data_IF_740487567066
#
_entry.id   IF_740487567066
#
_cell.length_a   1.000
_cell.length_b   1.000
_cell.length_c   1.000
_cell.angle_alpha   90.00
_cell.angle_beta   90.00
_cell.angle_gamma   90.00
#
_symmetry.space_group_name_H-M   'P 1'
#
loop_
_entity.id
_entity.type
_entity.pdbx_description
1 polymer ?
#
# COMPACT_ATOMS: atom_id res chain seq x y z
N UNK A 1 -35.86 -27.61 -38.20
CA UNK A 1 -35.24 -26.06 -38.55
C UNK A 1 -33.83 -25.84 -37.58
N UNK A 2 -32.57 -26.16 -37.85
CA UNK A 2 -31.10 -25.99 -37.32
C UNK A 2 -30.36 -25.47 -37.74
N UNK A 3 -30.47 -24.01 -37.32
CA UNK A 3 -29.11 -22.97 -37.61
C UNK A 3 -28.25 -22.68 -36.82
N UNK A 4 -26.70 -23.30 -36.50
CA UNK A 4 -25.64 -23.44 -37.15
C UNK A 4 -25.40 -21.77 -37.10
N UNK A 5 -25.62 -21.22 -35.81
CA UNK A 5 -23.96 -20.08 -35.64
C UNK A 5 -22.78 -20.91 -35.04
N UNK A 6 -21.97 -21.17 -35.76
CA UNK A 6 -20.42 -21.81 -35.49
C UNK A 6 -20.31 -20.44 -35.68
N UNK A 7 -20.07 -19.24 -34.90
CA UNK A 7 -19.15 -18.25 -35.04
C UNK A 7 -17.64 -18.35 -34.66
N UNK A 8 -16.87 -18.03 -35.77
CA UNK A 8 -15.36 -18.38 -35.72
C UNK A 8 -15.10 -16.97 -35.04
N UNK A 9 -14.77 -17.35 -33.34
CA UNK A 9 -13.99 -16.29 -32.48
C UNK A 9 -12.85 -16.01 -33.57
N UNK A 10 -12.18 -15.31 -34.17
CA UNK A 10 -11.51 -14.44 -34.13
C UNK A 10 -10.13 -14.52 -33.14
N UNK A 11 -8.96 -15.42 -32.97
CA UNK A 11 -8.32 -15.33 -32.03
C UNK A 11 -7.85 -13.63 -31.64
N UNK A 12 -9.01 -13.33 -30.48
CA UNK A 12 -8.39 -11.72 -29.98
C UNK A 12 -7.42 -11.79 -29.65
N UNK A 13 -5.99 -11.31 -30.43
CA UNK A 13 -4.94 -11.07 -29.92
C UNK A 13 -4.64 -10.14 -29.08
N UNK A 14 -3.56 -9.99 -27.65
CA UNK A 14 -3.57 -9.44 -26.89
C UNK A 14 -3.34 -7.79 -27.50
N UNK A 15 -4.15 -6.79 -27.36
CA UNK A 15 -4.19 -5.70 -27.63
C UNK A 15 -2.31 -5.12 -27.41
N UNK A 16 -2.15 -4.82 -28.38
CA UNK A 16 -0.65 -4.79 -28.18
C UNK A 16 -0.75 -3.08 -28.08
N UNK A 17 -1.65 -2.25 -27.95
CA UNK A 17 -1.79 -1.49 -27.79
C UNK A 17 -1.91 -0.62 -26.36
N UNK A 18 -2.31 -2.05 -25.58
CA UNK A 18 -2.48 -2.28 -24.13
C UNK A 18 -1.34 -2.18 -23.84
N UNK A 19 -0.59 -3.01 -24.01
CA UNK A 19 1.09 -3.20 -23.68
C UNK A 19 1.89 -1.98 -23.91
N UNK A 20 1.66 -1.32 -25.27
CA UNK A 20 2.36 0.23 -25.50
C UNK A 20 1.95 1.12 -24.04
N UNK A 21 0.35 1.64 -24.26
CA UNK A 21 -0.13 2.09 -23.14
C UNK A 21 0.68 1.69 -21.55
N UNK A 22 0.41 0.29 -21.04
CA UNK A 22 1.90 0.04 -19.80
C UNK A 22 2.80 0.48 -19.40
N UNK A 23 3.74 0.37 -20.71
CA UNK A 23 4.85 1.00 -20.71
C UNK A 23 5.04 2.01 -20.93
N UNK A 24 4.29 3.70 -21.23
CA UNK A 24 4.22 4.34 -21.50
C UNK A 24 3.87 5.12 -20.54
N UNK A 25 2.77 3.94 -19.32
CA UNK A 25 3.17 4.56 -17.82
C UNK A 25 4.08 4.18 -17.31
N UNK A 26 5.12 3.47 -17.61
CA UNK A 26 6.33 2.98 -16.88
C UNK A 26 6.17 1.87 -16.06
N UNK A 27 5.54 0.70 -16.44
CA UNK A 27 5.17 -0.68 -15.98
C UNK A 27 6.75 -1.45 -16.80
N UNK A 28 7.24 -2.27 -15.93
CA UNK A 28 8.00 -2.92 -16.40
C UNK A 28 7.47 -4.52 -16.87
N UNK A 29 8.65 -5.23 -18.46
CA UNK A 29 7.88 -6.02 -19.05
C UNK A 29 6.83 -7.37 -17.96
N UNK A 30 7.59 -7.53 -17.01
CA UNK A 30 7.53 -8.43 -15.93
C UNK A 30 6.00 -8.27 -15.09
N UNK A 31 5.81 -6.81 -15.08
CA UNK A 31 4.88 -5.73 -13.79
C UNK A 31 3.69 -6.34 -15.18
N UNK A 32 3.70 -5.88 -16.90
CA UNK A 32 2.63 -6.19 -17.88
C UNK A 32 2.84 -7.81 -18.23
N UNK A 33 3.48 -8.41 -18.18
CA UNK A 33 2.87 -9.91 -17.82
C UNK A 33 2.13 -10.53 -16.83
N UNK A 34 2.39 -9.60 -15.42
CA UNK A 34 1.72 -10.27 -14.16
C UNK A 34 0.22 -9.97 -14.53
N UNK A 35 -0.11 -8.62 -14.80
CA UNK A 35 -1.44 -7.69 -15.86
C UNK A 35 -2.39 -8.24 -16.15
N UNK A 36 -1.26 -8.83 -17.58
CA UNK A 36 -2.28 -9.94 -18.50
C UNK A 36 -2.64 -10.99 -18.22
N UNK A 37 -1.99 -11.82 -17.57
CA UNK A 37 -1.70 -13.39 -16.99
C UNK A 37 -3.16 -13.14 -15.99
N UNK A 38 -3.11 -12.10 -14.97
CA UNK A 38 -4.50 -12.31 -14.69
C UNK A 38 -5.80 -11.53 -15.10
N UNK A 39 -5.31 -11.18 -16.42
CA UNK A 39 -6.56 -10.74 -17.46
C UNK A 39 -7.08 -11.96 -18.50
N UNK A 40 -5.96 -12.96 -17.80
CA UNK A 40 -6.58 -14.24 -18.94
C UNK A 40 -5.57 -15.14 -20.04
N UNK A 41 -4.89 -13.77 -20.10
CA UNK A 41 -3.91 -13.79 -21.15
C UNK A 41 -2.50 -14.85 -21.27
N UNK A 42 -2.70 -15.81 -22.55
CA UNK A 42 -1.57 -16.94 -22.15
C UNK A 42 0.05 -16.36 -22.71
N UNK A 43 0.99 -16.66 -21.18
CA UNK A 43 2.76 -16.29 -21.68
C UNK A 43 3.31 -15.84 -22.92
N UNK A 44 2.72 -17.10 -23.82
CA UNK A 44 3.41 -17.02 -25.52
C UNK A 44 2.56 -16.25 -25.90
N UNK A 45 1.81 -15.86 -26.28
CA UNK A 45 0.61 -14.35 -26.38
C UNK A 45 1.25 -13.53 -26.08
N UNK A 46 1.13 -12.91 -24.86
CA UNK A 46 1.91 -12.07 -24.17
C UNK A 46 3.45 -11.66 -24.83
N UNK A 47 4.33 -12.85 -24.84
CA UNK A 47 5.76 -12.23 -25.35
C UNK A 47 5.98 -11.65 -26.52
N UNK A 48 5.09 -12.50 -27.63
CA UNK A 48 4.81 -11.86 -29.08
C UNK A 48 3.99 -10.61 -28.97
N UNK A 49 3.33 -9.91 -28.26
CA UNK A 49 2.91 -9.25 -28.76
C UNK A 49 3.53 -7.96 -27.97
N UNK A 50 4.68 -8.10 -26.52
CA UNK A 50 5.48 -7.24 -26.27
C UNK A 50 6.48 -6.93 -27.23
N UNK A 51 7.02 -7.83 -27.76
CA UNK A 51 7.98 -7.95 -29.14
C UNK A 51 7.45 -7.12 -29.91
N UNK A 52 6.14 -7.47 -30.74
CA UNK A 52 5.38 -6.67 -31.43
C UNK A 52 5.47 -4.99 -31.47
N UNK A 53 5.11 -4.92 -29.90
CA UNK A 53 4.79 -3.55 -29.27
C UNK A 53 6.63 -2.73 -29.23
N UNK A 54 7.33 -3.15 -29.01
CA UNK A 54 8.76 -2.38 -28.77
C UNK A 54 8.98 -2.17 -30.11
N UNK A 55 8.85 -2.62 -31.28
CA UNK A 55 9.00 -2.73 -32.80
C UNK A 55 8.32 -1.21 -33.14
N UNK A 56 6.86 -1.87 -32.62
CA UNK A 56 5.94 -1.03 -33.31
C UNK A 56 6.55 0.98 -31.98
N UNK A 57 6.99 0.88 -31.37
CA UNK A 57 7.49 2.17 -30.40
C UNK A 57 8.91 2.33 -31.02
N UNK A 58 9.85 1.60 -31.68
CA UNK A 58 11.28 2.22 -31.67
C UNK A 58 10.68 2.64 -33.62
N UNK A 59 9.84 2.34 -33.86
CA UNK A 59 9.87 2.60 -35.67
C UNK A 59 9.28 4.34 -35.62
N UNK A 60 8.52 4.86 -34.57
CA UNK A 60 8.10 5.89 -34.01
C UNK A 60 8.71 7.43 -33.95
N UNK A 61 10.05 6.78 -33.00
CA UNK A 61 11.00 7.60 -32.67
C UNK A 61 12.51 7.97 -33.50
N UNK A 62 12.81 7.48 -34.30
CA UNK A 62 13.99 7.73 -35.14
C UNK A 62 14.01 7.77 -36.65
N UNK A 63 14.60 8.82 -36.79
CA UNK A 63 15.11 8.57 -38.42
C UNK A 63 15.50 7.19 -38.69
N UNK A 64 15.00 6.29 -39.53
CA UNK A 64 15.81 5.06 -40.76
C UNK A 64 17.39 5.21 -40.82
N UNK A 65 18.06 5.24 -40.20
CA UNK A 65 19.48 4.86 -40.75
C UNK A 65 19.39 2.80 -40.88
N UNK A 66 19.61 2.82 -42.07
CA UNK A 66 19.20 1.78 -43.33
C UNK A 66 20.35 0.36 -42.77
N UNK A 67 19.50 -0.48 -41.74
CA UNK A 67 20.18 -1.58 -42.07
C UNK A 67 18.87 -2.76 -42.22
N UNK A 68 18.54 -2.79 -43.93
CA UNK A 68 18.41 -3.84 -44.89
C UNK A 68 19.79 -4.88 -44.51
N UNK A 69 19.06 -6.05 -44.86
CA UNK A 69 20.11 -7.08 -45.29
C UNK A 69 21.00 -7.99 -44.17
N UNK A 70 19.79 -8.85 -43.25
CA UNK A 70 20.22 -10.59 -43.25
C UNK A 70 19.05 -10.52 -42.05
N UNK A 71 18.40 -11.57 -42.38
CA UNK A 71 18.52 -12.99 -43.14
C UNK A 71 16.40 -13.46 -43.51
N UNK A 72 16.99 -14.35 -44.50
CA UNK A 72 15.50 -14.50 -45.27
C UNK A 72 16.28 -16.13 -45.12
N UNK A 73 15.40 -17.03 -44.94
CA UNK A 73 15.65 -18.67 -44.30
C UNK A 73 16.20 -19.56 -45.97
N UNK A 74 17.08 -19.64 -46.39
CA UNK A 74 17.28 -20.32 -47.67
C UNK A 74 16.60 -21.91 -47.82
N UNK A 75 15.57 -21.82 -48.62
CA UNK A 75 14.55 -22.79 -48.42
C UNK A 75 15.30 -23.46 -49.89
N UNK A 76 15.98 -24.90 -49.27
CA UNK A 76 16.74 -26.27 -50.47
C UNK A 76 15.68 -26.26 -51.04
N UNK A 77 16.40 -25.87 -52.74
CA UNK A 77 15.31 -26.51 -53.75
C UNK A 77 16.89 -27.03 -54.66
N UNK A 78 16.82 -28.13 -55.30
CA UNK A 78 17.89 -28.71 -56.05
C UNK A 78 17.46 -28.44 -57.49
N UNK A 79 18.91 -27.73 -58.00
CA UNK A 79 18.67 -27.54 -59.63
C UNK A 79 19.91 -28.14 -59.95
N UNK A 80 19.47 -29.16 -61.27
CA UNK A 80 20.00 -29.15 -61.87
C UNK A 80 21.43 -28.87 -62.81
N UNK A 81 21.90 -30.30 -63.29
CA UNK A 81 23.28 -30.10 -64.13
C UNK A 81 23.59 -29.06 -65.19
N UNK A 82 24.29 -28.47 -65.40
CA UNK A 82 24.95 -28.14 -66.12
C UNK A 82 26.37 -27.97 -66.47
N UNK A 83 26.95 -29.22 -67.45
CA UNK A 83 28.52 -29.31 -66.96
C UNK A 83 29.30 -28.30 -68.25
N UNK A 84 30.25 -27.80 -68.26
CA UNK A 84 31.32 -26.98 -69.27
C UNK A 84 32.76 -28.14 -69.27
N UNK A 85 33.64 -27.56 -70.36
CA UNK A 85 34.34 -28.37 -70.51
C UNK A 85 35.33 -28.31 -70.13
N UNK A 86 36.10 -29.89 -70.54
CA UNK A 86 37.70 -30.39 -70.06
C UNK A 86 38.64 -29.33 -70.52
N UNK A 87 39.62 -28.66 -69.32
CA UNK A 87 40.70 -28.07 -69.35
C UNK A 87 41.96 -29.20 -69.05
N UNK A 88 41.97 -29.75 -69.96
CA UNK A 88 43.54 -30.27 -69.75
C UNK A 88 44.57 -29.75 -69.46
N UNK A 89 45.45 -29.69 -68.53
CA UNK A 89 46.46 -29.28 -68.10
C UNK A 89 47.00 -29.32 -66.75
N UNK A 90 48.07 -30.17 -66.76
CA UNK A 90 48.71 -30.09 -65.69
C UNK A 90 48.67 -29.33 -64.41
N UNK A 91 47.72 -29.52 -63.34
CA UNK A 91 47.94 -28.78 -62.30
C UNK A 91 49.17 -29.68 -61.39
N UNK A 92 49.87 -28.95 -60.75
CA UNK A 92 51.27 -29.11 -59.96
C UNK A 92 50.58 -29.84 -58.62
N UNK A 93 50.98 -30.82 -57.63
CA UNK A 93 50.25 -31.71 -56.39
C UNK A 93 50.07 -30.33 -55.21
N UNK A 94 48.98 -29.12 -55.12
CA UNK A 94 48.70 -28.53 -54.20
C UNK A 94 48.53 -29.10 -53.22
N UNK A 95 49.35 -29.44 -52.31
CA UNK A 95 49.67 -29.66 -50.91
C UNK A 95 48.86 -28.65 -50.05
N UNK A 96 47.28 -29.07 -49.40
CA UNK A 96 46.45 -28.51 -49.13
C UNK A 96 46.67 -27.87 -47.71
N UNK A 97 46.98 -26.83 -47.74
CA UNK A 97 47.25 -26.23 -46.13
C UNK A 97 46.37 -26.54 -45.08
N UNK A 98 46.98 -27.02 -44.26
CA UNK A 98 46.44 -27.73 -43.20
C UNK A 98 45.97 -26.32 -41.92
N UNK A 99 46.08 -25.17 -42.53
CA UNK A 99 45.24 -23.97 -42.37
C UNK A 99 43.84 -24.27 -41.91
N UNK A 100 43.68 -24.48 -40.38
CA UNK A 100 42.19 -23.81 -40.14
C UNK A 100 41.87 -24.35 -38.74
N UNK A 101 42.37 -25.83 -38.07
CA UNK A 101 41.68 -26.40 -37.21
C UNK A 101 42.54 -25.67 -36.16
N UNK A 102 43.77 -25.47 -36.22
CA UNK A 102 44.50 -24.84 -34.82
C UNK A 102 44.17 -23.72 -34.47
N UNK A 103 43.95 -22.91 -35.74
CA UNK A 103 43.46 -21.60 -35.18
C UNK A 103 42.20 -21.32 -34.88
N UNK A 104 41.04 -22.04 -35.43
CA UNK A 104 39.51 -22.27 -35.06
C UNK A 104 39.93 -22.91 -32.87
N UNK A 105 40.52 -23.74 -33.18
CA UNK A 105 40.80 -24.28 -31.74
C UNK A 105 41.09 -22.66 -30.56
N UNK A 106 42.18 -22.31 -31.16
CA UNK A 106 42.94 -21.17 -30.41
C UNK A 106 41.56 -20.47 -30.11
N UNK A 107 41.22 -20.03 -31.34
CA UNK A 107 39.86 -18.99 -31.21
C UNK A 107 38.71 -19.06 -30.34
N UNK A 108 38.46 -20.61 -29.79
CA UNK A 108 37.34 -21.34 -29.70
C UNK A 108 37.59 -21.28 -28.03
N UNK A 109 38.94 -21.82 -27.73
CA UNK A 109 39.69 -22.29 -26.32
C UNK A 109 39.50 -20.51 -26.08
N UNK A 110 39.90 -19.73 -26.80
CA UNK A 110 39.88 -17.89 -26.49
C UNK A 110 38.44 -17.90 -25.73
N UNK A 111 37.32 -17.91 -26.68
CA UNK A 111 36.16 -17.59 -26.41
C UNK A 111 35.59 -18.57 -24.91
N UNK A 112 36.00 -19.83 -25.02
CA UNK A 112 35.48 -20.47 -23.72
C UNK A 112 35.90 -19.92 -22.83
N UNK A 113 37.30 -19.53 -22.60
CA UNK A 113 37.63 -19.09 -21.26
C UNK A 113 36.88 -17.32 -21.04
N UNK A 114 36.87 -16.85 -21.65
CA UNK A 114 36.31 -15.76 -22.13
C UNK A 114 34.76 -15.21 -21.55
N UNK A 115 34.21 -16.37 -21.83
CA UNK A 115 32.62 -16.78 -21.26
C UNK A 115 32.42 -17.33 -20.32
N UNK A 116 33.31 -18.54 -19.69
CA UNK A 116 33.77 -18.60 -18.53
C UNK A 116 33.81 -18.02 -17.29
N UNK A 117 34.98 -16.64 -17.71
CA UNK A 117 34.69 -15.82 -16.64
C UNK A 117 33.57 -15.12 -16.24
N UNK A 118 32.64 -14.09 -16.93
CA UNK A 118 31.74 -13.92 -17.26
C UNK A 118 31.05 -14.76 -16.82
N UNK A 119 30.40 -15.70 -16.97
CA UNK A 119 29.37 -16.81 -16.63
C UNK A 119 29.76 -16.97 -15.24
N UNK A 120 31.30 -16.82 -14.11
CA UNK A 120 30.89 -17.02 -12.77
C UNK A 120 31.41 -15.88 -12.29
N UNK A 121 31.62 -14.49 -12.44
CA UNK A 121 31.58 -13.48 -12.32
C UNK A 121 29.85 -13.09 -11.68
N UNK A 122 28.87 -13.87 -13.06
CA UNK A 122 27.25 -13.40 -12.83
C UNK A 122 26.82 -14.62 -11.72
N UNK A 123 27.62 -15.53 -11.57
CA UNK A 123 27.07 -16.74 -10.64
C UNK A 123 27.32 -16.05 -9.07
N UNK A 124 28.85 -15.42 -8.69
CA UNK A 124 29.16 -14.58 -8.00
C UNK A 124 27.81 -13.73 -7.51
N UNK A 125 27.70 -12.59 -8.16
CA UNK A 125 26.72 -12.06 -8.33
C UNK A 125 25.53 -12.41 -8.08
N UNK A 126 25.24 -13.67 -8.38
CA UNK A 126 23.55 -14.42 -8.02
C UNK A 126 23.62 -15.02 -6.60
N UNK A 127 24.85 -15.32 -6.31
CA UNK A 127 24.98 -15.65 -4.52
C UNK A 127 24.89 -14.22 -3.86
N UNK A 128 26.00 -13.31 -3.96
CA UNK A 128 25.19 -12.35 -3.37
C UNK A 128 23.84 -12.07 -3.21
N UNK A 129 23.30 -11.77 -4.49
CA UNK A 129 21.93 -11.87 -4.04
C UNK A 129 21.24 -12.48 -3.43
N UNK A 130 21.40 -13.55 -3.60
CA UNK A 130 20.49 -14.73 -2.82
C UNK A 130 21.01 -14.54 -1.10
N UNK A 131 21.88 -14.42 -1.24
CA UNK A 131 22.52 -14.31 0.27
C UNK A 131 21.76 -12.83 1.51
N UNK A 132 21.96 -11.61 0.37
CA UNK A 132 20.99 -10.54 0.71
C UNK A 132 19.18 -10.67 0.68
N UNK A 133 18.88 -11.99 -0.14
CA UNK A 133 17.23 -11.93 0.06
C UNK A 133 16.94 -13.09 1.12
N UNK A 134 18.23 -13.90 1.46
CA UNK A 134 17.80 -14.67 2.71
C UNK A 134 17.47 -13.81 3.84
N UNK A 135 18.55 -12.97 4.07
CA UNK A 135 18.67 -12.23 4.89
C UNK A 135 17.55 -11.19 4.94
N UNK A 136 17.14 -10.73 4.17
CA UNK A 136 15.67 -9.93 4.21
C UNK A 136 14.51 -10.73 4.58
N UNK A 137 14.43 -12.01 4.01
CA UNK A 137 13.30 -12.96 4.25
C UNK A 137 13.47 -12.80 5.89
N UNK A 138 14.64 -13.43 6.37
CA UNK A 138 14.93 -13.66 8.12
C UNK A 138 14.38 -12.59 8.59
N UNK A 139 14.76 -11.31 7.80
CA UNK A 139 14.43 -10.31 8.95
C UNK A 139 12.71 -9.63 9.14
N UNK A 140 12.15 -10.14 7.65
CA UNK A 140 10.65 -9.99 7.43
C UNK A 140 9.94 -11.14 8.35
N UNK A 141 10.77 -12.38 8.32
CA UNK A 141 9.71 -13.43 9.82
C UNK A 141 10.10 -12.45 10.87
N UNK A 142 11.35 -12.23 11.47
CA UNK A 142 11.62 -11.96 13.03
C UNK A 142 10.39 -10.66 12.57
N UNK A 143 10.08 -9.58 11.95
CA UNK A 143 9.78 -8.26 11.89
C UNK A 143 7.70 -8.91 11.97
N UNK A 144 7.25 -9.89 11.54
CA UNK A 144 6.23 -10.49 11.41
C UNK A 144 5.78 -11.20 13.04
N UNK A 145 6.68 -12.05 13.67
CA UNK A 145 6.66 -12.50 14.67
C UNK A 145 6.63 -11.53 16.25
N UNK A 146 7.11 -10.17 16.18
CA UNK A 146 7.15 -8.92 16.59
C UNK A 146 6.06 -8.38 16.48
N UNK A 147 5.54 -7.97 14.95
CA UNK A 147 4.36 -7.87 14.67
C UNK A 147 2.98 -8.06 15.49
N UNK A 148 2.80 -9.69 15.35
CA UNK A 148 1.89 -10.35 15.72
C UNK A 148 1.93 -10.24 17.38
N UNK A 149 3.31 -10.66 17.69
CA UNK A 149 3.12 -10.14 19.40
C UNK A 149 2.78 -8.97 19.53
N UNK A 150 2.96 -7.74 19.39
CA UNK A 150 2.34 -6.19 19.32
C UNK A 150 1.03 -6.21 19.46
N UNK A 151 0.27 -7.11 18.11
CA UNK A 151 -1.18 -7.30 18.05
C UNK A 151 -1.41 -7.67 19.51
N UNK A 152 -1.00 -8.94 19.56
CA UNK A 152 -1.28 -10.03 20.92
C UNK A 152 -1.84 -8.89 22.16
N UNK A 153 -0.29 -8.41 22.37
CA UNK A 153 -0.71 -7.68 23.37
C UNK A 153 -1.37 -5.96 23.52
N UNK A 154 -1.74 -5.26 22.06
CA UNK A 154 -2.61 -4.56 21.82
C UNK A 154 -4.13 -5.37 22.25
N UNK A 155 -4.94 -6.70 22.09
CA UNK A 155 -5.52 -7.21 22.35
C UNK A 155 -6.09 -7.43 23.85
N UNK A 156 -5.14 -7.77 23.99
CA UNK A 156 -5.05 -8.22 25.98
C UNK A 156 -5.21 -6.84 26.67
N UNK A 157 -4.71 -5.70 25.99
CA UNK A 157 -4.66 -4.69 26.99
C UNK A 157 -6.12 -4.09 26.54
N UNK A 158 -6.85 -3.86 25.19
CA UNK A 158 -8.19 -3.48 24.97
C UNK A 158 -9.01 -4.24 25.63
N UNK A 159 -8.64 -5.72 26.00
CA UNK A 159 -9.88 -6.50 26.92
C UNK A 159 -9.83 -6.06 28.35
N UNK A 160 -8.41 -5.71 28.31
CA UNK A 160 -8.48 -5.05 30.02
C UNK A 160 -9.78 -4.05 30.39
N UNK A 161 -9.37 -3.08 29.30
CA UNK A 161 -9.92 -1.95 29.47
C UNK A 161 -11.31 -2.09 29.31
N UNK A 162 -11.79 -2.83 28.41
CA UNK A 162 -13.03 -3.16 28.05
C UNK A 162 -13.53 -4.29 29.50
N UNK A 163 -13.06 -4.89 29.74
CA UNK A 163 -13.39 -5.17 31.40
C UNK A 163 -13.80 -3.92 32.25
N UNK A 164 -12.34 -3.07 32.63
CA UNK A 164 -13.07 -2.16 33.25
C UNK A 164 -13.82 -0.95 32.52
N UNK A 165 -13.96 -0.60 31.99
CA UNK A 165 -15.27 -0.26 31.15
C UNK A 165 -16.72 -0.39 31.59
N UNK A 166 -16.60 -2.16 31.15
CA UNK A 166 -18.06 -2.90 31.79
C UNK A 166 -18.21 -2.45 33.18
N UNK A 167 -17.35 -2.71 34.02
CA UNK A 167 -17.16 -2.49 35.25
C UNK A 167 -17.72 -1.02 36.06
N UNK A 168 -16.88 -0.19 35.08
CA UNK A 168 -17.59 1.25 35.64
C UNK A 168 -19.36 1.58 35.06
N UNK A 169 -19.22 0.86 33.62
CA UNK A 169 -20.64 0.75 33.77
C UNK A 169 -22.13 0.74 34.81
N UNK A 170 -21.81 -0.42 35.26
CA UNK A 170 -22.01 -1.38 35.94
C UNK A 170 -22.34 -0.84 37.14
N UNK A 171 -20.89 0.30 37.99
CA UNK A 171 -20.70 1.22 38.82
C UNK A 171 -21.90 2.56 38.49
N UNK A 172 -21.88 2.89 37.20
CA UNK A 172 -22.81 3.75 37.68
C UNK A 172 -24.16 3.56 37.05
N UNK A 173 -24.58 2.23 36.96
CA UNK A 173 -25.75 2.09 36.87
C UNK A 173 -26.58 1.58 38.17
N UNK A 174 -25.64 1.56 38.89
CA UNK A 174 -26.10 1.36 40.09
C UNK A 174 -26.23 2.75 40.73
N UNK A 175 -25.24 3.27 40.45
CA UNK A 175 -25.69 5.11 40.88
C UNK A 175 -26.43 5.76 40.66
N UNK A 176 -26.85 5.78 39.03
CA UNK A 176 -28.27 6.02 37.89
C UNK A 176 -29.08 5.21 38.93
N UNK A 177 -29.15 4.24 39.39
CA UNK A 177 -30.50 3.73 40.33
C UNK A 177 -30.43 4.05 41.53
N UNK A 178 -29.63 4.36 42.03
CA UNK A 178 -29.26 5.07 43.50
C UNK A 178 -30.32 6.68 43.77
N UNK A 179 -29.59 7.47 42.82
CA UNK A 179 -30.19 8.66 41.98
C UNK A 179 -31.49 8.46 41.94
N UNK A 180 -32.67 7.58 41.39
CA UNK A 180 -33.49 7.79 40.61
C UNK A 180 -34.60 7.16 41.56
N UNK A 181 -33.53 6.53 42.68
CA UNK A 181 -34.63 5.99 44.11
C UNK A 181 -35.03 7.97 44.78
N UNK A 182 -33.51 8.30 45.11
CA UNK A 182 -33.44 9.32 45.66
C UNK A 182 -34.76 10.60 44.92
N UNK A 183 -34.66 10.86 43.65
CA UNK A 183 -35.46 11.43 42.39
C UNK A 183 -36.97 10.93 43.17
N UNK A 184 -37.04 9.77 42.97
CA UNK A 184 -38.65 9.29 43.18
C UNK A 184 -39.21 9.79 45.12
N UNK A 185 -38.14 9.58 45.69
CA UNK A 185 -38.10 10.42 46.96
C UNK A 185 -38.85 12.12 47.01
N UNK A 186 -37.78 12.33 46.61
CA UNK A 186 -38.04 13.72 46.31
C UNK A 186 -38.99 14.84 45.69
N UNK A 187 -39.45 13.98 44.79
CA UNK A 187 -40.58 14.29 43.50
C UNK A 187 -41.69 14.29 44.83
N UNK A 188 -42.54 13.51 45.35
CA UNK A 188 -43.59 13.87 46.27
C UNK A 188 -43.52 15.41 47.36
N UNK A 189 -41.83 15.05 47.88
CA UNK A 189 -41.39 16.59 48.98
C UNK A 189 -41.64 17.52 47.85
N UNK A 190 -41.25 17.96 46.90
CA UNK A 190 -41.18 19.18 46.18
C UNK A 190 -42.46 19.15 45.75
N UNK A 191 -43.49 18.46 45.43
CA UNK A 191 -45.31 18.53 45.10
C UNK A 191 -45.92 18.97 46.19
N UNK A 192 -45.80 18.75 47.14
CA UNK A 192 -46.16 18.96 48.61
C UNK A 192 -45.46 20.31 48.91
N UNK A 193 -44.23 20.62 49.08
CA UNK A 193 -43.88 22.01 49.11
C UNK A 193 -44.63 22.96 48.35
N UNK A 194 -44.27 22.89 47.06
CA UNK A 194 -44.78 23.90 46.11
C UNK A 194 -46.52 23.67 46.63
N UNK A 195 -47.36 22.70 46.80
CA UNK A 195 -48.54 22.89 47.13
C UNK A 195 -49.12 23.64 48.31
N UNK A 196 -48.09 23.72 49.60
CA UNK A 196 -48.51 24.00 50.86
C UNK A 196 -47.23 25.81 50.27
N UNK A 197 -46.35 25.69 49.17
CA UNK A 197 -46.41 27.40 48.56
C UNK A 197 -47.69 28.08 48.09
N UNK A 198 -48.11 27.69 47.12
CA UNK A 198 -49.75 28.09 46.98
C UNK A 198 -50.67 28.24 47.46
N UNK A 199 -50.20 27.07 48.78
CA UNK A 199 -51.38 27.27 49.94
C UNK A 199 -51.15 28.28 50.52
N UNK A 200 -49.80 28.67 51.32
CA UNK A 200 -49.57 30.13 51.88
C UNK A 200 -49.78 31.32 50.50
N UNK A 201 -49.42 31.24 49.67
CA UNK A 201 -49.19 31.81 48.24
C UNK A 201 -51.13 32.67 48.43
N UNK A 202 -52.07 31.82 48.55
CA UNK A 202 -53.38 32.49 48.52
C UNK A 202 -54.11 32.63 49.49
N UNK A 203 -53.66 32.21 51.00
CA UNK A 203 -53.99 32.34 52.22
C UNK A 203 -53.14 33.76 52.46
N UNK A 204 -52.22 34.52 51.91
CA UNK A 204 -52.11 35.43 52.60
C UNK A 204 -52.33 37.19 51.80
N UNK A 205 -52.79 37.61 52.45
CA UNK A 205 -53.21 39.35 51.93
C UNK A 205 -52.48 39.63 50.60
N UNK A 206 -50.94 39.22 51.22
CA UNK A 206 -50.06 39.74 49.87
C UNK A 206 -50.23 38.89 48.52
N UNK A 207 -50.35 37.23 48.77
CA UNK A 207 -50.77 37.13 47.44
C UNK A 207 -51.72 37.51 46.53
N UNK A 208 -53.06 37.42 46.99
CA UNK A 208 -54.07 37.97 46.53
C UNK A 208 -53.92 39.47 46.27
N UNK A 209 -53.06 40.28 46.10
CA UNK A 209 -52.95 41.45 45.94
C UNK A 209 -51.36 41.30 44.88
N UNK A 210 -50.39 40.14 44.42
CA UNK A 210 -49.86 40.05 43.79
C UNK A 210 -50.36 39.42 42.33
N UNK A 211 -51.41 38.11 42.84
CA UNK A 211 -52.36 37.63 41.65
C UNK A 211 -53.12 39.10 41.18
N UNK A 212 -53.48 39.92 41.76
CA UNK A 212 -54.31 40.90 41.22
C UNK A 212 -53.33 42.02 40.13
N UNK A 213 -52.35 41.93 40.68
CA UNK A 213 -51.51 42.83 40.46
C UNK A 213 -50.25 42.26 38.82
N UNK A 214 -50.34 41.44 38.56
CA UNK A 214 -50.28 40.23 37.44
C UNK A 214 -51.07 40.17 36.50
N UNK A 215 -52.49 40.31 37.16
CA UNK A 215 -53.62 40.42 36.03
C UNK A 215 -53.45 41.93 35.55
N UNK A 216 -52.54 42.65 36.21
CA UNK A 216 -53.09 44.45 35.73
C UNK A 216 -51.45 44.05 34.88
N UNK A 217 -50.54 43.57 35.26
CA UNK A 217 -49.47 43.94 34.42
C UNK A 217 -49.74 43.26 33.14
N UNK A 218 -50.19 42.07 32.97
CA UNK A 218 -50.44 41.20 31.56
C UNK A 218 -51.31 42.42 30.83
N UNK A 219 -52.21 43.14 31.20
CA UNK A 219 -52.89 44.03 30.37
C UNK A 219 -52.43 45.32 30.39
N UNK A 220 -51.33 45.65 31.06
CA UNK A 220 -49.77 46.83 30.58
C UNK A 220 -48.98 46.32 29.53
N UNK A 221 -48.66 44.94 29.50
CA UNK A 221 -47.79 44.22 28.07
C UNK A 221 -48.60 44.20 27.35
N UNK A 222 -49.87 44.92 26.92
CA UNK A 222 -50.36 44.77 25.61
C UNK A 222 -50.53 46.18 24.83
N UNK A 223 -49.82 46.83 25.91
CA UNK A 223 -49.89 48.34 25.66
C UNK A 223 -48.45 48.79 24.28
N UNK A 224 -48.93 48.83 23.40
CA UNK A 224 -47.62 49.23 22.31
C UNK A 224 -46.31 50.02 22.67
N UNK A 225 -44.93 49.53 22.96
CA UNK A 225 -44.31 50.20 23.53
C UNK A 225 -43.18 50.77 22.36
N UNK A 226 -43.63 52.58 22.08
CA UNK A 226 -42.76 53.47 21.09
C UNK A 226 -41.53 52.63 21.41
N UNK A 227 -40.64 52.11 20.41
CA UNK A 227 -39.06 52.13 20.30
C UNK A 227 -38.28 53.31 20.30
N UNK A 228 -37.13 53.31 21.32
CA UNK A 228 -36.46 54.46 21.11
C UNK A 228 -35.02 53.68 21.36
N UNK A 229 -34.66 53.46 19.82
CA UNK A 229 -33.54 52.97 19.32
C UNK A 229 -32.17 53.85 20.10
N UNK A 230 -31.51 53.60 20.49
CA UNK A 230 -30.34 53.97 20.91
C UNK A 230 -29.11 53.51 20.51
N UNK A 231 -28.05 53.67 19.43
CA UNK A 231 -27.28 52.94 18.48
C UNK A 231 -25.86 52.55 19.45
N UNK A 232 -25.51 51.60 18.92
CA UNK A 232 -24.32 51.35 19.94
C UNK A 232 -23.27 51.95 19.21
N UNK A 233 -21.87 51.84 20.24
CA UNK A 233 -20.97 53.22 19.59
C UNK A 233 -19.40 52.01 19.67
N UNK A 234 -19.16 52.12 18.27
CA UNK A 234 -18.09 51.63 18.05
C UNK A 234 -16.79 51.95 18.75
N UNK A 235 -16.07 50.44 18.69
CA UNK A 235 -15.09 50.37 19.19
C UNK A 235 -13.66 49.90 18.76
N UNK A 236 -13.03 50.87 18.83
CA UNK A 236 -11.73 50.41 17.72
C UNK A 236 -10.78 48.96 17.75
N UNK A 237 -11.11 48.50 16.78
CA UNK A 237 -9.23 47.55 16.85
C UNK A 237 -8.38 48.02 16.84
N UNK A 238 -7.41 47.54 17.53
CA UNK A 238 -6.01 47.83 17.98
C UNK A 238 -5.23 46.64 17.54
N UNK A 239 -4.46 47.06 16.25
CA UNK A 239 -3.55 45.77 15.52
C UNK A 239 -2.18 45.46 16.26
N UNK A 240 -2.09 44.72 16.78
CA UNK A 240 -0.53 44.23 17.25
C UNK A 240 0.12 42.99 16.57
N UNK A 241 1.28 43.42 16.01
CA UNK A 241 2.09 43.21 15.10
C UNK A 241 3.41 42.53 16.12
N UNK A 242 3.53 41.16 15.99
CA UNK A 242 5.10 40.89 15.89
C UNK A 242 5.97 40.19 16.67
N UNK A 243 7.06 39.02 16.45
CA UNK A 243 7.77 38.33 17.06
C UNK A 243 8.01 37.22 18.15
N UNK A 244 8.01 35.93 17.85
CA UNK A 244 9.71 35.43 17.52
C UNK A 244 10.09 34.81 18.65
N UNK A 245 10.19 33.64 18.80
CA UNK A 245 10.79 32.77 19.57
C UNK A 245 10.43 31.06 18.76
N UNK A 246 10.82 30.46 18.16
CA UNK A 246 12.67 30.00 18.08
C UNK A 246 12.58 29.36 19.12
N UNK A 247 13.15 27.71 19.14
CA UNK A 247 13.70 27.15 19.89
C UNK A 247 12.79 26.45 20.87
N UNK A 248 12.53 24.80 21.10
CA UNK A 248 12.74 24.02 21.45
C UNK A 248 12.68 22.75 21.31
N UNK A 249 13.14 22.20 19.87
CA UNK A 249 13.06 20.31 19.59
C UNK A 249 14.71 19.68 20.50
N UNK A 250 14.42 18.90 21.04
CA UNK A 250 15.68 18.56 22.26
C UNK A 250 16.09 17.29 21.10
N UNK A 251 17.26 16.97 20.66
CA UNK A 251 17.59 15.71 20.30
C UNK A 251 17.67 15.25 21.39
N UNK A 252 16.99 14.07 22.09
CA UNK A 252 17.38 12.95 22.79
C UNK A 252 18.67 12.18 22.13
N UNK A 253 19.65 12.57 22.56
CA UNK A 253 20.81 11.01 22.51
C UNK A 253 20.63 10.46 24.14
N UNK A 254 21.70 9.75 24.24
CA UNK A 254 22.08 8.55 25.14
C UNK A 254 21.55 8.27 26.57
N UNK A 255 21.53 6.54 25.91
CA UNK A 255 21.80 5.81 27.01
C UNK A 255 22.02 4.37 26.83
N UNK A 256 23.26 4.44 26.04
CA UNK A 256 23.99 3.82 27.26
C UNK A 256 23.14 2.74 28.03
N UNK A 257 23.19 1.47 28.41
CA UNK A 257 22.64 0.26 28.73
C UNK A 257 24.00 -1.00 28.44
N UNK A 258 24.41 -0.56 30.36
CA UNK A 258 25.80 -1.70 29.94
C UNK A 258 25.56 -2.79 30.47
N UNK A 259 26.66 -4.23 30.37
CA UNK A 259 26.80 -5.13 30.72
C UNK A 259 25.91 -5.72 32.04
N UNK A 260 25.06 -7.01 31.41
CA UNK A 260 25.57 -7.68 33.01
C UNK A 260 25.40 -9.70 32.43
N UNK A 261 26.74 -9.93 32.47
CA UNK A 261 26.84 -11.59 32.16
C UNK A 261 25.88 -12.08 33.41
N UNK A 262 25.24 -13.19 33.14
CA UNK A 262 24.82 -14.59 33.53
C UNK A 262 24.98 -15.12 33.36
N UNK A 263 26.27 -16.45 33.30
CA UNK A 263 26.53 -17.24 33.06
C UNK A 263 25.85 -18.12 34.65
N UNK A 264 24.75 -19.58 33.91
CA UNK A 264 24.55 -20.37 34.83
C UNK A 264 24.27 -21.08 33.81
N UNK A 265 25.22 -22.32 33.98
CA UNK A 265 25.41 -23.23 33.81
C UNK A 265 23.88 -24.40 33.88
N UNK A 266 23.25 -24.66 32.78
CA UNK A 266 22.36 -26.22 33.19
C UNK A 266 22.95 -27.38 31.82
N UNK A 267 23.95 -27.98 32.54
CA UNK A 267 24.11 -28.87 32.31
C UNK A 267 23.25 -30.47 33.20
N UNK A 268 21.81 -30.31 32.61
CA UNK A 268 21.09 -31.29 32.93
C UNK A 268 20.48 -32.30 31.71
N UNK A 269 21.60 -33.80 31.89
CA UNK A 269 20.99 -35.32 31.93
C UNK A 269 20.14 -35.46 30.24
N UNK A 270 21.05 -36.09 29.22
CA UNK A 270 20.53 -37.12 28.81
C UNK A 270 21.45 -38.40 28.51
N UNK A 271 21.43 -38.79 30.09
CA UNK A 271 21.33 -40.67 30.09
C UNK A 271 20.12 -40.74 29.99
N UNK A 272 19.78 -42.40 29.53
CA UNK A 272 18.37 -42.91 29.48
C UNK A 272 17.35 -42.43 28.54
N UNK A 273 18.30 -43.26 27.38
CA UNK A 273 17.08 -44.06 26.57
C UNK A 273 17.60 -44.94 25.68
N UNK A 274 17.32 -46.79 25.94
CA UNK A 274 17.34 -47.64 25.99
C UNK A 274 16.92 -48.02 24.41
#
# INVERSE_FOLDING_TARGET
MVELFGGKKEAKGIPTDRIIQMQQQGYSNDQVVSVLQREGYRSSEIFEAISHAEIKKGVTGAPVEDISEMENPMELKPRGVAEPPPIEGIIPPMSKPEIGTEKIEEVAEAIIEEKWGEVTENINTVIEWKDRTESKLTGLNDKFEQTKSAVKGIKDDLLAQLSEYDKKLTDIGADVQAMSKVFEKILPQFMESVGELSRLASGTKAGKQIVAAASEMEAELKRPRKATVTPPAKTKAAKAKKSRSDEIFGTGDSEEGEETEEEKNDKKSIEDIE
#
